data_IF_510582060678
#
_entry.id   IF_510582060678
#
_cell.length_a   1.000
_cell.length_b   1.000
_cell.length_c   1.000
_cell.angle_alpha   90.00
_cell.angle_beta   90.00
_cell.angle_gamma   90.00
#
_symmetry.space_group_name_H-M   'P 1'
#
loop_
_entity.id
_entity.type
_entity.pdbx_description
1 polymer ?
#
# COMPACT_ATOMS: atom_id res chain seq x y z
N UNK A 1 -11.65 16.59 8.01
CA UNK A 1 -10.94 17.08 9.16
C UNK A 1 -12.02 18.49 8.62
N UNK A 2 -12.82 18.52 7.82
CA UNK A 2 -13.29 20.01 7.68
C UNK A 2 -14.65 20.35 8.34
N UNK A 3 -14.74 18.68 9.76
CA UNK A 3 -16.09 19.50 10.56
C UNK A 3 -15.82 19.36 11.97
N UNK A 4 -14.37 19.94 12.40
CA UNK A 4 -13.64 20.45 13.58
C UNK A 4 -13.28 21.89 13.63
N UNK A 5 -13.57 22.56 12.94
CA UNK A 5 -13.71 23.48 12.95
C UNK A 5 -14.94 24.30 13.00
N UNK A 6 -15.67 23.63 14.30
CA UNK A 6 -16.60 24.81 14.78
C UNK A 6 -16.07 25.86 15.39
N UNK A 7 -16.70 27.18 15.22
CA UNK A 7 -16.13 28.49 16.11
C UNK A 7 -16.84 28.33 17.70
N UNK A 8 -15.98 27.36 18.37
CA UNK A 8 -17.00 27.48 19.80
C UNK A 8 -15.92 26.60 21.04
N UNK A 9 -16.83 26.24 21.98
CA UNK A 9 -16.45 24.98 22.76
C UNK A 9 -17.19 23.77 22.45
N UNK A 10 -18.49 24.08 21.83
CA UNK A 10 -19.05 23.12 21.34
C UNK A 10 -19.05 21.85 20.06
N UNK A 11 -17.64 22.04 19.37
CA UNK A 11 -17.12 21.59 17.97
C UNK A 11 -17.59 20.10 18.19
N UNK A 12 -17.14 19.28 19.34
CA UNK A 12 -17.25 17.78 19.90
C UNK A 12 -19.26 17.46 19.73
N UNK A 13 -19.63 18.57 20.29
CA UNK A 13 -21.16 18.14 20.19
C UNK A 13 -22.22 17.94 19.34
N UNK A 14 -21.44 19.30 17.89
CA UNK A 14 -21.84 19.22 16.53
C UNK A 14 -21.71 17.74 15.75
N UNK A 15 -20.80 17.32 15.92
CA UNK A 15 -19.71 15.92 15.24
C UNK A 15 -21.07 15.22 15.17
N UNK A 16 -21.64 14.37 14.34
CA UNK A 16 -22.71 12.99 14.40
C UNK A 16 -21.82 11.73 15.14
N UNK A 17 -22.81 11.14 15.68
CA UNK A 17 -22.30 9.64 16.00
C UNK A 17 -21.49 9.15 15.47
N UNK A 18 -21.49 8.52 14.45
CA UNK A 18 -21.08 7.98 13.62
C UNK A 18 -19.34 8.29 13.03
N UNK A 19 -19.07 10.08 13.42
CA UNK A 19 -18.23 10.77 13.11
C UNK A 19 -17.17 10.67 14.43
N UNK A 20 -17.81 10.53 15.26
CA UNK A 20 -17.33 10.21 16.65
C UNK A 20 -16.77 8.77 17.03
N UNK A 21 -17.35 8.13 16.43
CA UNK A 21 -17.18 6.74 16.78
C UNK A 21 -15.86 6.15 15.39
N UNK A 22 -15.74 6.98 14.24
CA UNK A 22 -14.67 6.67 13.76
C UNK A 22 -13.32 7.39 13.88
N UNK A 23 -13.76 8.40 14.12
CA UNK A 23 -12.29 9.21 15.39
C UNK A 23 -11.63 8.06 16.42
N UNK A 24 -12.63 8.07 17.09
CA UNK A 24 -12.52 6.61 18.26
C UNK A 24 -11.44 5.34 17.91
N UNK A 25 -12.42 4.91 16.74
CA UNK A 25 -11.80 3.81 16.41
C UNK A 25 -10.62 4.02 15.69
N UNK A 26 -10.36 5.20 14.82
CA UNK A 26 -8.61 5.20 14.07
C UNK A 26 -7.98 5.42 15.45
N UNK A 27 -8.19 5.84 16.53
CA UNK A 27 -7.21 6.18 17.63
C UNK A 27 -7.30 5.38 18.92
N UNK A 28 -7.38 4.17 18.39
CA UNK A 28 -8.27 3.05 19.36
C UNK A 28 -7.39 1.62 18.83
N UNK A 29 -6.36 0.46 19.27
CA UNK A 29 -5.79 -0.74 18.71
C UNK A 29 -6.32 -1.66 19.73
N UNK A 30 -6.51 -3.00 19.15
CA UNK A 30 -6.89 -3.85 19.62
C UNK A 30 -5.71 -5.12 19.84
N UNK A 31 -4.76 -5.54 20.31
CA UNK A 31 -3.47 -6.26 20.43
C UNK A 31 -3.77 -7.37 21.20
N UNK A 32 -3.22 -8.20 20.53
CA UNK A 32 -3.37 -9.92 20.90
C UNK A 32 -3.04 -10.01 22.24
N UNK A 33 -2.80 -10.67 23.23
CA UNK A 33 -2.44 -10.98 24.32
C UNK A 33 -0.96 -11.79 24.02
N UNK A 34 -0.80 -11.91 22.84
CA UNK A 34 0.11 -12.53 23.01
C UNK A 34 1.99 -11.09 22.33
N UNK A 35 0.87 -10.53 22.00
CA UNK A 35 1.91 -9.09 21.71
C UNK A 35 1.89 -7.80 22.73
N UNK A 36 2.93 -7.33 22.74
CA UNK A 36 3.38 -6.11 23.86
C UNK A 36 1.82 -4.85 23.34
N UNK A 37 1.47 -4.64 24.70
CA UNK A 37 0.47 -3.63 24.40
C UNK A 37 1.78 -1.78 24.55
N UNK A 38 3.07 -1.92 24.57
CA UNK A 38 3.65 -1.32 24.39
C UNK A 38 3.62 -0.38 22.78
N UNK A 39 4.11 0.87 22.66
CA UNK A 39 3.60 1.05 21.16
C UNK A 39 5.81 1.25 21.22
N UNK A 40 6.30 0.74 20.09
CA UNK A 40 8.13 0.93 20.93
C UNK A 40 8.57 1.96 20.16
N UNK A 41 9.25 2.16 21.48
CA UNK A 41 10.07 3.46 21.62
C UNK A 41 11.46 3.43 20.10
N UNK A 42 11.95 1.88 20.16
CA UNK A 42 13.09 2.09 19.27
C UNK A 42 12.63 0.98 17.76
N UNK A 43 12.67 0.99 16.97
CA UNK A 43 12.09 0.05 15.64
C UNK A 43 10.91 0.40 14.86
N UNK A 44 10.26 -0.66 14.69
CA UNK A 44 9.08 -0.21 13.74
C UNK A 44 8.11 -1.47 14.17
N UNK A 45 6.82 -0.92 14.34
CA UNK A 45 5.83 -1.52 13.81
C UNK A 45 4.53 -1.33 13.59
N UNK A 46 3.85 -1.89 12.72
CA UNK A 46 2.04 -2.21 12.44
C UNK A 46 1.37 -2.42 12.77
N UNK A 47 -0.06 -1.29 13.01
CA UNK A 47 -0.93 -1.98 14.51
C UNK A 47 -1.85 -1.90 13.58
N UNK A 48 -2.50 -2.88 13.67
CA UNK A 48 -4.37 -2.44 12.94
C UNK A 48 -5.18 -1.78 14.22
N UNK A 49 -5.97 -0.64 13.98
CA UNK A 49 -7.06 -0.07 14.32
C UNK A 49 -8.26 -0.57 14.69
N UNK A 50 -8.91 -0.29 15.16
CA UNK A 50 -10.68 -0.54 15.49
C UNK A 50 -11.01 0.22 14.13
N UNK A 51 -10.85 0.60 13.82
CA UNK A 51 -10.84 1.21 12.24
C UNK A 51 -10.96 0.47 11.30
N UNK A 52 -11.77 -0.37 10.63
CA UNK A 52 -11.88 -1.16 9.34
C UNK A 52 -10.55 -0.57 8.71
N UNK A 53 -9.64 -1.49 8.59
CA UNK A 53 -8.69 -1.50 7.33
C UNK A 53 -7.50 -0.33 7.70
N UNK A 54 -7.23 0.82 8.58
CA UNK A 54 -6.86 1.20 8.85
C UNK A 54 -5.55 1.08 10.37
N UNK A 55 -4.34 1.14 9.82
CA UNK A 55 -3.22 1.15 10.80
C UNK A 55 -2.33 2.37 11.46
N UNK A 56 -2.22 2.25 12.51
CA UNK A 56 -0.69 2.78 13.16
C UNK A 56 0.61 2.08 12.55
N UNK A 57 1.24 3.62 11.88
CA UNK A 57 2.56 3.31 11.68
C UNK A 57 3.44 3.69 12.41
N UNK A 58 4.50 2.98 13.53
CA UNK A 58 4.98 3.29 14.61
C UNK A 58 6.29 3.31 13.82
N UNK A 59 7.50 3.72 14.68
CA UNK A 59 8.92 4.19 14.30
C UNK A 59 9.08 5.07 14.97
N UNK A 60 10.66 4.22 15.94
CA UNK A 60 11.56 4.80 16.63
C UNK A 60 11.00 6.05 17.81
N UNK A 61 9.70 5.85 18.38
CA UNK A 61 8.99 6.93 19.15
C UNK A 61 7.89 7.91 18.47
N UNK A 62 7.82 7.41 17.40
CA UNK A 62 6.96 8.18 16.59
C UNK A 62 5.88 7.25 15.86
N UNK A 63 4.71 8.24 15.93
CA UNK A 63 3.18 7.49 15.19
C UNK A 63 2.36 7.99 13.97
N UNK A 64 2.22 7.66 12.98
CA UNK A 64 1.49 8.05 12.15
C UNK A 64 0.15 6.93 11.81
N UNK A 65 -1.15 7.16 11.44
CA UNK A 65 -2.21 6.20 11.23
C UNK A 65 -2.35 5.93 9.55
N UNK A 66 -1.19 6.34 8.98
CA UNK A 66 -1.24 6.37 7.15
C UNK A 66 0.29 5.84 6.88
N UNK A 67 0.16 5.49 5.52
CA UNK A 67 1.87 5.23 5.29
C UNK A 67 2.60 6.72 4.83
N UNK A 68 3.90 6.82 5.42
CA UNK A 68 4.28 8.19 5.33
C UNK A 68 4.11 8.84 3.54
N UNK A 69 4.04 7.69 2.96
CA UNK A 69 3.69 8.03 1.41
C UNK A 69 2.66 8.65 0.73
N UNK A 70 1.31 8.30 1.23
CA UNK A 70 0.14 8.97 1.18
C UNK A 70 -0.34 9.68 1.78
N UNK A 71 0.85 10.58 2.86
CA UNK A 71 0.67 11.74 3.58
C UNK A 71 1.25 12.87 2.50
N UNK A 72 2.73 12.42 2.07
CA UNK A 72 3.21 12.99 1.27
C UNK A 72 2.72 13.24 0.13
N UNK A 73 1.81 12.43 -0.77
CA UNK A 73 1.30 12.40 -1.61
C UNK A 73 0.02 13.76 -1.50
N UNK A 74 -0.61 13.92 -0.38
CA UNK A 74 -1.78 14.49 -0.37
C UNK A 74 -1.29 16.11 0.44
N UNK A 75 -1.17 16.76 -0.53
CA UNK A 75 -0.85 18.11 0.06
C UNK A 75 -2.01 18.79 1.25
N UNK A 76 -3.04 18.33 1.41
CA UNK A 76 -3.50 18.45 2.51
C UNK A 76 -3.36 17.70 4.27
N UNK A 77 -2.29 16.76 3.98
CA UNK A 77 -1.26 16.68 5.26
C UNK A 77 -0.43 17.56 5.35
N UNK A 78 -0.17 18.77 5.51
CA UNK A 78 0.94 19.29 5.55
C UNK A 78 1.70 18.43 7.06
N UNK A 79 2.76 17.93 6.45
CA UNK A 79 3.82 18.14 6.77
C UNK A 79 4.34 16.82 8.14
N UNK A 80 3.87 16.26 9.14
CA UNK A 80 4.13 15.64 9.90
C UNK A 80 3.93 14.20 9.95
N UNK A 81 4.99 13.46 8.99
CA UNK A 81 4.79 12.19 8.58
C UNK A 81 4.71 11.48 9.73
N UNK A 82 5.26 11.61 10.96
CA UNK A 82 5.89 11.09 11.90
C UNK A 82 5.58 12.32 12.72
N UNK A 83 4.15 12.00 14.55
CA UNK A 83 4.69 12.37 15.20
C UNK A 83 5.16 12.08 16.23
N UNK A 84 5.87 12.50 17.60
CA UNK A 84 6.35 12.12 18.52
C UNK A 84 4.95 11.72 19.83
N UNK A 85 5.03 9.95 20.26
CA UNK A 85 4.02 10.14 21.31
C UNK A 85 4.68 10.08 22.50
N UNK A 86 3.65 10.08 23.40
CA UNK A 86 4.38 10.09 25.11
C UNK A 86 3.16 8.96 25.39
N UNK A 87 3.91 7.96 26.25
CA UNK A 87 2.76 6.73 27.15
C UNK A 87 2.33 7.91 28.46
N UNK A 88 0.92 7.94 28.75
CA UNK A 88 0.12 8.44 29.81
C UNK A 88 0.35 7.60 30.82
N UNK A 89 -0.62 6.58 30.64
CA UNK A 89 -0.61 5.87 31.52
C UNK A 89 -1.09 4.03 31.11
N UNK A 90 -0.27 3.19 32.00
CA UNK A 90 -0.87 1.99 31.92
C UNK A 90 -1.89 1.48 32.90
N UNK A 91 -3.08 1.08 31.79
CA UNK A 91 -4.51 0.68 32.10
C UNK A 91 -3.89 -1.22 32.65
N UNK A 92 -5.49 -1.55 33.44
CA UNK A 92 -5.26 -3.08 33.95
C UNK A 92 -5.92 -3.59 32.28
N UNK A 93 -5.61 -3.23 31.11
CA UNK A 93 -6.09 -3.31 29.86
C UNK A 93 -5.88 -2.80 28.76
N UNK A 94 -4.63 -2.11 29.19
CA UNK A 94 -4.16 -1.49 28.13
C UNK A 94 -2.95 -0.16 27.98
N UNK A 95 -2.68 0.43 27.02
CA UNK A 95 -2.11 1.42 27.55
C UNK A 95 -2.29 2.78 26.66
N UNK A 96 -2.10 3.93 27.35
CA UNK A 96 -2.92 5.26 26.75
C UNK A 96 -1.64 6.20 26.28
N UNK A 97 -1.40 6.40 25.39
CA UNK A 97 -0.38 7.51 24.41
C UNK A 97 -1.33 9.09 24.17
N UNK A 98 -0.46 10.19 24.25
CA UNK A 98 -0.57 10.97 23.58
C UNK A 98 0.55 11.57 22.70
N UNK A 99 0.31 12.19 21.60
CA UNK A 99 0.64 12.61 20.66
C UNK A 99 0.52 13.89 20.13
N UNK A 100 1.20 15.20 19.63
CA UNK A 100 0.88 16.33 19.35
C UNK A 100 1.33 16.53 18.26
N UNK A 101 -0.22 16.18 17.48
CA UNK A 101 -0.40 16.43 16.02
C UNK A 101 -1.48 17.57 15.64
N UNK A 102 -1.33 18.62 14.86
CA UNK A 102 -2.17 19.41 14.52
C UNK A 102 -3.32 18.80 14.10
N UNK A 103 -3.58 17.44 13.93
CA UNK A 103 -4.79 16.88 13.33
C UNK A 103 -4.80 15.89 13.80
N UNK A 104 -6.08 15.36 14.22
CA UNK A 104 -6.21 13.97 14.73
C UNK A 104 -6.24 12.65 13.17
N UNK A 105 -5.66 11.68 13.45
CA UNK A 105 -5.92 10.86 12.44
C UNK A 105 -6.91 10.80 11.72
N UNK A 106 -6.74 10.69 10.38
CA UNK A 106 -7.46 10.32 9.36
C UNK A 106 -7.65 9.14 8.49
N UNK A 107 -8.96 8.50 8.64
CA UNK A 107 -8.68 7.22 7.69
C UNK A 107 -8.73 7.49 6.59
N UNK A 108 -7.82 6.62 5.48
CA UNK A 108 -7.54 6.33 4.39
C UNK A 108 -8.77 6.25 3.26
N UNK A 109 -8.82 7.07 2.42
CA UNK A 109 -10.04 6.84 1.57
C UNK A 109 -9.79 5.90 0.88
N UNK A 110 -11.03 4.98 0.31
CA UNK A 110 -10.86 4.31 -0.78
C UNK A 110 -10.27 2.60 -0.02
N UNK A 111 -10.77 1.97 -1.44
CA UNK A 111 -10.00 1.04 -1.33
C UNK A 111 -9.29 0.65 -2.53
N UNK A 112 -8.15 -0.26 -1.88
CA UNK A 112 -6.95 -0.32 -2.42
C UNK A 112 -6.87 -0.76 -4.20
N UNK A 113 -7.31 -1.04 -4.30
CA UNK A 113 -8.23 -1.69 -6.00
C UNK A 113 -8.49 -0.24 -6.44
N UNK A 114 -9.54 0.49 -6.04
CA UNK A 114 -9.77 1.56 -6.55
C UNK A 114 -9.17 2.80 -6.49
N UNK A 115 -7.96 3.11 -5.69
CA UNK A 115 -7.08 3.75 -5.34
C UNK A 115 -6.00 3.83 -6.62
N UNK A 116 -5.08 2.39 -6.87
CA UNK A 116 -4.65 2.26 -8.07
C UNK A 116 -5.44 3.05 -8.83
N UNK A 117 -6.68 2.37 -9.59
CA UNK A 117 -7.45 2.24 -10.69
C UNK A 117 -7.62 3.87 -11.00
N UNK A 118 -7.33 4.55 -9.67
CA UNK A 118 -8.27 6.31 -10.10
C UNK A 118 -6.54 7.15 -10.77
N UNK A 119 -5.59 6.28 -10.50
CA UNK A 119 -4.84 7.32 -10.61
C UNK A 119 -4.00 7.70 -11.73
N UNK A 120 -4.61 9.15 -11.78
CA UNK A 120 -4.51 10.19 -13.38
C UNK A 120 -3.60 11.06 -13.35
N UNK A 121 -2.45 11.35 -12.00
CA UNK A 121 -1.87 12.30 -11.71
C UNK A 121 -0.56 11.39 -12.02
N UNK A 122 0.37 12.11 -13.39
CA UNK A 122 1.44 11.83 -13.49
C UNK A 122 2.37 12.35 -12.74
N UNK A 123 2.32 13.07 -11.70
CA UNK A 123 3.24 13.32 -9.93
C UNK A 123 3.49 11.30 -8.98
N UNK A 124 1.99 11.07 -9.40
CA UNK A 124 1.88 9.47 -8.50
C UNK A 124 3.00 9.26 -9.26
N UNK A 125 3.88 8.13 -8.02
CA UNK A 125 5.45 7.25 -8.58
C UNK A 125 4.65 6.30 -9.25
N UNK A 126 3.20 5.84 -9.42
CA UNK A 126 2.65 4.46 -9.63
C UNK A 126 1.97 4.70 -10.88
N UNK A 127 1.69 5.77 -11.48
CA UNK A 127 1.55 6.49 -13.08
C UNK A 127 1.40 5.64 -13.83
N UNK A 128 3.04 4.75 -14.03
CA UNK A 128 3.04 4.73 -15.14
C UNK A 128 2.15 2.74 -15.51
N UNK A 129 2.12 2.37 -14.13
CA UNK A 129 1.99 1.22 -13.74
C UNK A 129 -0.09 1.13 -14.00
N UNK A 130 -0.13 2.06 -13.28
CA UNK A 130 -2.01 2.26 -13.55
C UNK A 130 -2.53 2.40 -14.93
N UNK A 131 -1.61 2.96 -15.84
CA UNK A 131 -1.37 3.11 -17.50
C UNK A 131 -1.50 2.16 -18.11
N UNK A 132 -0.57 1.16 -17.92
CA UNK A 132 -0.28 -0.21 -18.55
C UNK A 132 -1.78 -1.16 -17.85
N UNK A 133 -2.12 -0.96 -17.07
CA UNK A 133 -3.28 -1.55 -16.34
C UNK A 133 -4.62 -1.21 -17.35
N UNK A 134 -4.72 0.17 -17.30
CA UNK A 134 -5.17 0.15 -18.49
C UNK A 134 -5.65 -0.17 -19.74
N UNK A 135 -4.69 -0.05 -20.20
CA UNK A 135 -4.42 -1.00 -21.78
C UNK A 135 -4.19 -2.49 -21.47
N UNK A 136 -4.14 -3.32 -20.65
CA UNK A 136 -4.45 -4.30 -20.09
C UNK A 136 -5.67 -4.90 -20.24
N UNK A 137 -6.68 -3.96 -20.25
CA UNK A 137 -7.93 -4.00 -19.33
C UNK A 137 -8.50 -4.97 -18.17
N UNK A 138 -7.20 -4.50 -17.46
CA UNK A 138 -7.29 -5.09 -16.05
C UNK A 138 -8.09 -4.38 -15.24
N UNK A 139 -8.24 -3.26 -15.62
CA UNK A 139 -9.46 -1.58 -15.13
C UNK A 139 -10.51 -1.69 -15.77
N UNK A 140 -11.61 -2.75 -14.87
CA UNK A 140 -13.03 -2.18 -15.89
C UNK A 140 -13.79 -1.07 -15.34
N UNK A 141 -14.68 -0.61 -15.93
CA UNK A 141 -15.36 0.76 -16.18
C UNK A 141 -14.45 2.07 -15.93
N UNK A 142 -13.29 1.65 -16.10
CA UNK A 142 -12.48 3.21 -15.95
C UNK A 142 -11.91 3.79 -14.90
N UNK A 143 -12.44 3.04 -13.68
CA UNK A 143 -12.30 3.37 -12.50
C UNK A 143 -12.02 1.90 -11.20
N UNK A 144 -12.53 0.27 -11.80
CA UNK A 144 -11.93 -0.22 -10.88
C UNK A 144 -11.44 -1.66 -11.44
N UNK A 145 -9.97 -2.27 -10.91
CA UNK A 145 -9.43 -3.38 -11.14
C UNK A 145 -10.54 -4.54 -10.97
N UNK A 146 -10.01 -5.66 -11.94
CA UNK A 146 -10.55 -6.51 -12.05
C UNK A 146 -9.89 -7.88 -11.06
N UNK A 147 -9.36 -7.13 -9.98
CA UNK A 147 -9.10 -7.97 -8.37
C UNK A 147 -9.85 -7.51 -7.65
N UNK A 148 -10.74 -6.40 -7.65
CA UNK A 148 -12.01 -6.19 -6.69
C UNK A 148 -12.60 -8.10 -6.61
N UNK A 149 -13.09 -7.58 -5.30
CA UNK A 149 -13.68 -8.96 -5.13
C UNK A 149 -12.88 -10.43 -4.97
N UNK A 150 -11.39 -10.16 -5.36
CA UNK A 150 -10.73 -11.46 -4.62
C UNK A 150 -10.17 -11.02 -3.24
N UNK A 151 -10.44 -10.59 -2.47
CA UNK A 151 -10.24 -10.07 -1.24
C UNK A 151 -9.06 -9.29 -0.86
N UNK A 152 -8.38 -8.97 0.26
CA UNK A 152 -7.26 -8.42 0.50
C UNK A 152 -6.28 -8.96 -0.80
N UNK A 153 -5.21 -8.28 -0.90
CA UNK A 153 -4.20 -8.27 -1.63
C UNK A 153 -2.94 -7.39 -1.48
N UNK A 154 -1.79 -8.04 -1.42
CA UNK A 154 -0.54 -7.19 -1.58
C UNK A 154 0.06 -7.18 -2.79
N UNK A 155 0.49 -5.82 -3.36
CA UNK A 155 1.00 -5.66 -4.74
C UNK A 155 2.46 -5.12 -4.80
N UNK A 156 3.47 -5.22 -5.61
CA UNK A 156 4.32 -4.69 -5.75
C UNK A 156 4.72 -4.04 -6.90
N UNK A 157 4.69 -2.71 -6.77
CA UNK A 157 4.35 -1.60 -7.97
C UNK A 157 6.08 -1.37 -8.60
N UNK A 158 5.88 -1.12 -9.95
CA UNK A 158 7.62 -0.93 -10.40
C UNK A 158 7.28 0.99 -10.24
N UNK A 159 7.95 1.37 -9.90
CA UNK A 159 8.16 3.32 -10.31
C UNK A 159 7.83 3.42 -11.68
N UNK A 160 7.60 4.65 -11.70
CA UNK A 160 7.58 5.43 -12.97
C UNK A 160 8.55 5.59 -13.91
N UNK A 161 9.82 5.07 -13.44
CA UNK A 161 11.07 5.17 -13.47
C UNK A 161 11.68 3.89 -14.22
N UNK A 162 10.88 2.85 -13.42
CA UNK A 162 11.47 1.48 -13.47
C UNK A 162 10.78 0.81 -15.05
N UNK A 163 9.59 1.49 -14.76
CA UNK A 163 8.37 1.34 -16.09
C UNK A 163 8.97 1.60 -17.07
N UNK A 164 9.45 3.18 -17.40
CA UNK A 164 9.64 4.31 -18.26
C UNK A 164 11.36 3.28 -19.36
N UNK A 165 12.22 2.81 -17.89
CA UNK A 165 13.81 2.15 -18.52
C UNK A 165 12.64 0.63 -19.00
N UNK A 166 11.72 0.00 -18.54
CA UNK A 166 11.83 -1.26 -19.56
C UNK A 166 11.64 -0.90 -20.43
N UNK A 167 10.01 -0.15 -20.85
CA UNK A 167 9.42 0.07 -21.86
C UNK A 167 10.74 0.59 -23.14
N UNK A 168 11.50 1.42 -22.74
CA UNK A 168 12.66 1.88 -23.60
C UNK A 168 13.76 0.62 -24.00
N UNK A 169 13.06 -0.36 -23.59
CA UNK A 169 14.29 -1.51 -23.37
C UNK A 169 13.70 -3.21 -24.22
N UNK A 170 12.17 -2.26 -24.36
CA UNK A 170 11.25 -3.60 -24.66
C UNK A 170 11.31 -5.16 -23.95
N UNK A 171 11.17 -4.50 -22.59
CA UNK A 171 11.06 -5.37 -21.76
C UNK A 171 9.87 -5.66 -20.88
N UNK A 172 8.81 -5.16 -21.90
CA UNK A 172 6.83 -5.64 -20.96
C UNK A 172 6.52 -6.23 -21.97
N UNK A 173 6.71 -7.38 -21.91
CA UNK A 173 5.84 -8.23 -22.66
C UNK A 173 3.96 -7.77 -22.92
N UNK A 174 3.75 -7.54 -24.33
CA UNK A 174 2.43 -7.09 -24.70
C UNK A 174 2.29 -5.57 -25.15
N UNK A 175 3.44 -4.68 -24.48
CA UNK A 175 3.68 -3.61 -25.21
C UNK A 175 4.76 -3.47 -26.33
N UNK A 176 4.34 -3.00 -27.31
CA UNK A 176 5.19 -2.89 -28.55
C UNK A 176 5.44 -1.88 -29.28
N UNK A 177 6.73 -1.16 -28.73
CA UNK A 177 7.10 0.28 -29.11
C UNK A 177 6.41 1.40 -28.39
N UNK A 178 6.12 0.84 -27.25
CA UNK A 178 5.54 1.68 -26.03
C UNK A 178 6.09 2.51 -25.34
N UNK A 179 5.85 3.66 -25.50
CA UNK A 179 6.74 5.11 -24.14
C UNK A 179 5.98 6.08 -23.72
N UNK A 180 6.30 6.75 -22.95
CA UNK A 180 5.52 7.40 -22.11
C UNK A 180 6.10 9.29 -23.03
N UNK A 181 5.36 9.61 -23.45
CA UNK A 181 5.98 11.02 -23.48
C UNK A 181 6.70 12.07 -22.47
N UNK A 182 6.59 13.09 -23.17
CA UNK A 182 7.51 14.51 -21.85
C UNK A 182 5.60 14.85 -21.14
N UNK A 183 4.45 14.65 -21.11
CA UNK A 183 3.32 14.52 -20.35
C UNK A 183 3.22 13.59 -19.93
N UNK A 184 3.52 12.51 -19.78
CA UNK A 184 3.14 11.37 -18.94
C UNK A 184 2.36 10.47 -20.13
N UNK A 185 1.83 10.88 -20.74
CA UNK A 185 0.99 9.86 -22.21
C UNK A 185 1.64 8.93 -22.55
N UNK A 186 0.99 7.98 -22.00
CA UNK A 186 1.19 6.76 -23.14
C UNK A 186 0.67 6.08 -24.33
N UNK A 187 1.28 6.07 -25.09
CA UNK A 187 1.48 5.67 -26.75
C UNK A 187 2.37 4.14 -26.81
N UNK A 188 1.86 3.55 -27.90
CA UNK A 188 2.21 2.17 -28.97
C UNK A 188 1.07 1.56 -29.13
N UNK A 189 1.55 0.24 -29.09
CA UNK A 189 0.81 -0.92 -29.38
C UNK A 189 0.48 -2.00 -28.47
N UNK A 190 -0.34 -2.70 -28.11
CA UNK A 190 -0.62 -3.31 -26.96
C UNK A 190 -1.07 -4.53 -27.35
N UNK A 191 -0.53 -5.64 -26.94
CA UNK A 191 -2.01 -7.13 -27.08
C UNK A 191 -2.16 -7.00 -25.00
N UNK A 192 -2.88 -6.33 -25.13
CA UNK A 192 -3.94 -6.12 -24.02
C UNK A 192 -4.12 -8.16 -22.91
N UNK A 193 -4.00 -8.52 -23.81
CA UNK A 193 -3.79 -9.87 -22.99
C UNK A 193 -2.53 -10.94 -22.63
N UNK A 194 -1.59 -10.66 -23.13
CA UNK A 194 -0.31 -10.82 -22.86
C UNK A 194 -0.25 -9.60 -21.72
N UNK A 195 0.29 -8.51 -21.95
CA UNK A 195 -0.13 -7.24 -21.05
C UNK A 195 -0.62 -7.83 -19.84
N UNK A 196 -1.70 -8.04 -19.84
CA UNK A 196 -2.77 -8.34 -18.81
C UNK A 196 -2.06 -9.45 -17.81
N UNK A 197 -1.90 -10.48 -18.60
CA UNK A 197 -0.75 -11.60 -17.72
C UNK A 197 0.36 -11.34 -16.65
N UNK A 198 1.21 -10.85 -17.90
CA UNK A 198 2.25 -10.27 -17.03
C UNK A 198 2.10 -8.90 -16.16
N UNK A 199 1.28 -7.90 -16.05
CA UNK A 199 1.04 -7.37 -14.91
C UNK A 199 0.59 -7.84 -13.48
N UNK A 200 -0.12 -9.43 -14.03
CA UNK A 200 -0.80 -9.58 -13.02
C UNK A 200 -0.18 -10.93 -12.16
N UNK A 201 1.46 -10.69 -12.57
CA UNK A 201 2.68 -11.13 -11.71
C UNK A 201 3.04 -10.46 -10.38
N UNK A 202 2.58 -8.61 -10.05
CA UNK A 202 2.34 -8.17 -9.38
C UNK A 202 1.81 -8.09 -8.25
N UNK A 203 0.60 -8.98 -8.64
CA UNK A 203 -0.46 -8.89 -7.04
C UNK A 203 -0.40 -10.56 -6.48
N UNK A 204 -0.47 -10.61 -5.19
CA UNK A 204 -0.96 -11.33 -4.10
C UNK A 204 -1.75 -11.05 -3.63
N UNK A 205 -2.62 -12.14 -3.84
CA UNK A 205 -4.01 -12.13 -3.52
C UNK A 205 -4.51 -13.12 -2.40
N UNK A 206 -5.47 -12.92 -1.06
CA UNK A 206 -5.88 -13.88 -0.29
C UNK A 206 -6.71 -14.94 -1.06
N UNK A 207 -7.41 -14.95 -2.16
CA UNK A 207 -7.93 -15.72 -2.41
C UNK A 207 -6.82 -17.14 -2.58
N UNK A 208 -5.41 -17.25 -3.08
CA UNK A 208 -4.51 -18.00 -3.29
C UNK A 208 -3.78 -18.09 -2.33
N UNK A 209 -3.40 -16.82 -1.27
CA UNK A 209 -2.41 -16.69 -0.45
C UNK A 209 -2.98 -16.83 0.90
N UNK A 210 -2.10 -17.24 1.41
CA UNK A 210 -2.21 -16.72 3.11
C UNK A 210 -1.45 -15.40 3.70
N UNK A 211 -2.14 -14.34 3.65
CA UNK A 211 -1.77 -13.11 4.09
C UNK A 211 -2.03 -12.63 5.43
N UNK A 212 -0.49 -13.30 6.15
CA UNK A 212 -0.49 -12.80 7.47
C UNK A 212 -0.59 -11.17 8.13
N UNK A 213 -0.09 -10.49 7.47
CA UNK A 213 0.28 -9.01 7.27
C UNK A 213 0.42 -8.54 6.23
N UNK A 214 0.80 -6.99 6.26
CA UNK A 214 1.79 -6.37 5.71
C UNK A 214 3.36 -6.54 5.75
N UNK A 215 3.70 -6.50 4.40
CA UNK A 215 5.17 -6.77 4.27
C UNK A 215 5.88 -5.13 4.94
N UNK A 216 7.20 -5.62 5.50
CA UNK A 216 7.79 -4.48 6.39
C UNK A 216 8.88 -5.46 6.70
N UNK A 217 9.92 -4.29 6.97
CA UNK A 217 10.90 -4.79 7.52
C UNK A 217 10.78 -5.91 8.70
N UNK A 218 11.23 -6.67 9.15
CA UNK A 218 10.47 -7.37 10.42
C UNK A 218 9.32 -8.04 10.91
N UNK A 219 8.16 -7.81 9.75
CA UNK A 219 7.12 -8.19 9.77
C UNK A 219 6.56 -9.48 10.01
N UNK A 220 5.65 -9.99 9.97
CA UNK A 220 5.28 -11.27 10.12
C UNK A 220 4.64 -11.69 8.93
N UNK A 221 4.68 -11.17 7.87
CA UNK A 221 5.15 -11.38 6.19
C UNK A 221 5.92 -12.70 6.14
N UNK A 222 5.97 -13.85 6.66
CA UNK A 222 7.18 -14.28 5.90
C UNK A 222 7.63 -14.16 4.52
N UNK A 223 9.02 -14.61 4.65
CA UNK A 223 9.88 -15.30 3.72
C UNK A 223 9.88 -16.28 3.20
N UNK A 224 9.48 -16.56 1.62
CA UNK A 224 8.74 -17.46 0.99
C UNK A 224 8.30 -17.27 -0.48
N UNK A 225 7.33 -17.96 -0.56
CA UNK A 225 7.06 -18.17 -2.21
C UNK A 225 5.50 -17.92 -1.89
N UNK A 226 5.17 -17.70 -2.56
CA UNK A 226 3.69 -16.93 -3.03
C UNK A 226 3.00 -17.06 -4.67
N UNK A 227 1.78 -17.46 -4.81
CA UNK A 227 1.31 -17.05 -6.17
C UNK A 227 0.65 -15.93 -6.40
N UNK A 228 1.31 -15.67 -7.54
CA UNK A 228 0.78 -14.40 -8.20
C UNK A 228 -0.89 -14.40 -8.74
N UNK A 229 -1.27 -13.80 -9.43
CA UNK A 229 -2.67 -13.41 -10.50
C UNK A 229 -1.86 -13.97 -11.76
N UNK A 230 -0.74 -14.30 -12.15
CA UNK A 230 -0.80 -14.85 -13.23
C UNK A 230 -1.12 -15.97 -13.76
N UNK A 231 -1.43 -16.65 -15.16
CA UNK A 231 -2.43 -17.59 -15.38
C UNK A 231 -1.54 -18.11 -16.37
N UNK A 232 -1.07 -19.17 -16.65
CA UNK A 232 -0.50 -19.73 -17.25
C UNK A 232 -0.99 -20.95 -18.49
N UNK A 233 -0.72 -20.56 -19.38
CA UNK A 233 -1.47 -21.07 -20.67
C UNK A 233 -1.35 -22.24 -21.15
N UNK A 234 -0.43 -22.78 -20.63
CA UNK A 234 0.36 -24.30 -21.02
C UNK A 234 -0.02 -25.19 -20.33
N UNK A 235 -0.62 -25.98 -21.04
CA UNK A 235 -1.55 -27.33 -20.00
C UNK A 235 -0.14 -27.91 -19.60
N UNK A 236 -0.26 -28.44 -18.42
CA UNK A 236 0.65 -29.03 -17.34
C UNK A 236 2.20 -28.36 -16.57
N UNK A 237 1.97 -26.65 -17.34
CA UNK A 237 3.02 -25.89 -16.39
C UNK A 237 2.63 -25.33 -15.54
N UNK A 238 3.50 -24.82 -14.47
CA UNK A 238 3.20 -24.54 -13.07
C UNK A 238 3.45 -22.87 -13.57
N UNK A 239 2.80 -21.96 -12.45
CA UNK A 239 2.63 -20.65 -12.97
C UNK A 239 3.89 -20.43 -11.40
N UNK A 240 4.74 -19.56 -12.42
CA UNK A 240 6.08 -18.62 -11.44
C UNK A 240 5.52 -18.27 -10.57
N UNK A 241 6.10 -18.56 -9.36
CA UNK A 241 5.71 -17.77 -7.73
C UNK A 241 6.22 -16.46 -7.60
N UNK A 242 6.35 -15.48 -7.14
CA UNK A 242 6.95 -14.57 -6.38
C UNK A 242 7.64 -14.93 -4.84
N UNK A 243 9.00 -14.45 -5.47
CA UNK A 243 10.49 -14.97 -4.02
C UNK A 243 10.10 -13.52 -3.09
N UNK A 244 9.49 -13.61 -2.19
CA UNK A 244 9.79 -12.29 -1.02
C UNK A 244 10.47 -12.99 -0.18
N UNK A 245 11.62 -11.80 0.50
CA UNK A 245 12.68 -11.87 1.00
C UNK A 245 12.59 -10.76 1.98
N UNK A 246 13.21 -10.62 3.44
CA UNK A 246 13.17 -9.57 4.05
C UNK A 246 14.43 -10.07 5.06
N UNK A 247 15.72 -9.25 4.97
CA UNK A 247 16.84 -9.70 5.53
C UNK A 247 17.34 -9.13 6.85
N UNK A 248 16.06 -8.30 7.01
CA UNK A 248 16.38 -7.45 8.35
C UNK A 248 17.07 -5.81 7.73
N UNK A 249 17.12 -5.59 6.70
CA UNK A 249 17.49 -4.07 6.35
C UNK A 249 17.17 -3.47 5.24
N UNK A 250 16.44 -4.55 4.43
CA UNK A 250 15.86 -4.18 3.05
C UNK A 250 15.07 -5.64 2.83
N UNK A 251 13.49 -4.86 1.74
CA UNK A 251 13.15 -6.18 1.44
C UNK A 251 12.78 -6.15 -0.30
N UNK A 252 12.77 -7.31 -0.60
CA UNK A 252 13.21 -8.07 -2.06
C UNK A 252 11.98 -8.38 -2.70
N UNK A 253 11.67 -8.56 -3.81
CA UNK A 253 10.62 -9.62 -4.80
C UNK A 253 11.23 -9.72 -5.90
N UNK A 254 10.89 -11.07 -6.21
CA UNK A 254 11.32 -11.71 -7.52
C UNK A 254 10.22 -12.31 -8.07
N UNK A 255 10.36 -12.25 -9.25
CA UNK A 255 9.66 -13.28 -10.00
C UNK A 255 10.17 -14.78 -10.22
N UNK A 256 9.52 -15.96 -9.98
CA UNK A 256 10.45 -17.23 -10.17
C UNK A 256 11.03 -16.94 -11.92
N UNK A 257 12.45 -17.26 -11.85
CA UNK A 257 13.53 -17.09 -13.32
C UNK A 257 13.23 -15.17 -13.51
N UNK A 258 12.94 -14.37 -13.32
CA UNK A 258 12.67 -13.22 -13.80
C UNK A 258 13.99 -12.08 -12.38
N UNK A 259 13.82 -11.09 -12.98
CA UNK A 259 14.87 -9.57 -11.67
C UNK A 259 14.39 -9.94 -10.58
N UNK A 260 15.93 -9.57 -9.39
CA UNK A 260 15.30 -9.18 -8.19
C UNK A 260 15.10 -8.07 -7.64
N UNK A 261 13.66 -7.49 -7.74
CA UNK A 261 13.55 -5.93 -7.30
C UNK A 261 13.78 -5.78 -6.10
N UNK A 262 14.31 -4.53 -5.62
CA UNK A 262 13.92 -4.34 -4.46
C UNK A 262 12.91 -3.13 -4.23
N UNK A 263 12.43 -3.02 -2.73
CA UNK A 263 11.45 -2.57 -2.46
C UNK A 263 12.13 -0.79 -2.17
N UNK A 264 11.61 -0.09 -2.65
CA UNK A 264 12.02 1.29 -2.33
C UNK A 264 11.86 2.06 -1.30
N UNK A 265 13.01 1.90 -0.34
CA UNK A 265 13.53 2.58 0.76
C UNK A 265 13.26 3.82 1.48
N UNK A 266 12.99 4.71 0.00
CA UNK A 266 12.37 6.48 1.02
C UNK A 266 11.67 6.61 1.60
N UNK A 267 10.71 5.40 2.05
CA UNK A 267 9.66 5.56 3.07
C UNK A 267 9.60 4.26 3.67
N UNK A 268 11.17 4.35 4.84
CA UNK A 268 11.27 2.91 5.45
C UNK A 268 11.03 1.95 5.37
N UNK A 269 10.53 1.37 3.88
CA UNK A 269 9.55 0.29 3.64
C UNK A 269 8.73 -0.14 3.99
N UNK A 270 7.82 1.18 4.42
CA UNK A 270 6.39 1.05 4.94
C UNK A 270 5.41 1.14 3.28
N UNK A 271 4.38 0.42 3.29
CA UNK A 271 3.75 0.16 2.30
C UNK A 271 2.58 1.40 2.30
N UNK A 272 2.19 1.53 1.23
CA UNK A 272 0.85 2.52 0.78
C UNK A 272 -0.10 1.38 1.51
N UNK A 273 -0.92 1.74 2.18
CA UNK A 273 -2.09 0.89 3.01
C UNK A 273 -3.32 1.51 2.79
N UNK A 274 -4.55 0.73 2.29
CA UNK A 274 -5.87 0.95 2.42
C UNK A 274 -6.51 -0.10 2.43
N UNK A 275 -7.91 0.53 2.34
CA UNK A 275 -8.64 -0.48 2.55
C UNK A 275 -8.83 -2.09 1.36
N UNK A 276 -8.61 -3.27 2.13
CA UNK A 276 -8.65 -4.05 0.48
C UNK A 276 -6.89 -4.62 0.71
N UNK A 277 -6.15 -3.77 1.38
CA UNK A 277 -4.51 -4.16 0.78
C UNK A 277 -3.35 -3.17 1.18
N UNK A 278 -2.50 -3.12 0.30
CA UNK A 278 -1.23 -2.68 0.59
C UNK A 278 -0.52 -2.72 -1.04
N UNK A 279 0.21 -1.92 -1.16
CA UNK A 279 1.60 -1.91 -2.12
C UNK A 279 2.85 -1.44 -1.82
N UNK A 280 3.94 -2.26 -2.53
CA UNK A 280 5.06 -1.52 -2.26
C UNK A 280 5.66 -1.02 -3.63
N UNK A 281 6.43 -0.19 -3.93
CA UNK A 281 7.27 0.67 -5.09
C UNK A 281 8.65 -0.28 -4.84
N UNK A 282 8.75 -0.85 -6.18
CA UNK A 282 9.77 -1.72 -6.60
C UNK A 282 10.72 -1.05 -7.82
N UNK A 283 12.03 -1.12 -7.75
CA UNK A 283 13.02 -0.45 -8.51
C UNK A 283 13.49 -0.85 -9.74
N UNK A 284 12.67 -1.70 -10.02
CA UNK A 284 12.38 -2.59 -11.30
C UNK A 284 11.42 -3.28 -11.84
N UNK A 285 11.07 -3.84 -12.90
CA UNK A 285 10.58 -5.37 -13.41
C UNK A 285 10.75 -6.63 -13.63
N UNK A 286 9.57 -7.28 -12.93
CA UNK A 286 9.98 -8.99 -13.25
C UNK A 286 10.20 -9.20 -14.62
#
# INVERSE_FOLDING_TARGET
TQGLEAEGDDGWAEISNTAKQNIVYLHSASISSEQSSELPERGTRVIPTESTWNYWFVKDGNITCSSTFNQQLNPQFNGTVFTPFTKLKNGSNGSTYSFDAEQLFAAESGDLAYNIAICADHNYPYYCFAQLLREANLISNQIMMNLFGKGRFVAFIPTNDAIKRALASNKIPGAIDASFDAEGKLSGTFDAKELANYLNSYFITAAQNVIPSYPYIGSDFKNGRYWSERVVQTEGATAPQLIYTDNGTSLSIQLEGGNKCQVVSDYDYFPFAYEGGCFHLIDDVF
#
